data_IF_589010462774
#
_entry.id   IF_589010462774
#
_cell.length_a   1.000
_cell.length_b   1.000
_cell.length_c   1.000
_cell.angle_alpha   90.00
_cell.angle_beta   90.00
_cell.angle_gamma   90.00
#
_symmetry.space_group_name_H-M   'P 1'
#
loop_
_entity.id
_entity.type
_entity.pdbx_description
1 polymer ?
#
# COMPACT_ATOMS: atom_id res chain seq x y z
N UNK A 1 3.70 5.01 14.16
CA UNK A 1 1.91 4.45 14.33
C UNK A 1 2.09 3.31 13.82
N UNK A 2 1.79 2.46 14.61
CA UNK A 2 1.97 0.97 13.92
C UNK A 2 0.22 1.08 13.10
N UNK A 3 -0.21 1.27 11.80
CA UNK A 3 -1.57 1.13 11.18
C UNK A 3 -2.48 -0.25 11.57
N UNK A 4 -3.51 0.51 12.21
CA UNK A 4 -4.67 -0.95 12.45
C UNK A 4 -5.41 -0.77 11.09
N UNK A 5 -6.19 -1.66 10.60
CA UNK A 5 -7.15 -1.94 9.90
C UNK A 5 -8.17 -3.18 10.09
N UNK A 6 -9.42 -2.50 10.43
CA UNK A 6 -10.33 -4.11 10.54
C UNK A 6 -11.14 -4.61 9.30
N UNK A 7 -10.66 -5.90 9.39
CA UNK A 7 -11.25 -6.59 8.70
C UNK A 7 -12.96 -6.09 8.24
N UNK A 8 -13.00 -5.99 6.77
CA UNK A 8 -14.43 -5.60 6.23
C UNK A 8 -14.49 -4.18 5.97
N UNK A 9 -13.40 -3.52 6.17
CA UNK A 9 -12.97 -2.02 6.01
C UNK A 9 -12.36 -2.41 4.74
N UNK A 10 -12.18 -1.04 3.99
CA UNK A 10 -11.17 -1.05 2.78
C UNK A 10 -10.10 -0.72 3.41
N UNK A 11 -9.07 -0.94 2.57
CA UNK A 11 -7.63 -0.77 3.15
C UNK A 11 -7.31 0.80 2.29
N UNK A 12 -6.50 1.60 2.42
CA UNK A 12 -6.28 2.85 1.81
C UNK A 12 -5.01 3.37 2.09
N UNK A 13 -4.07 3.43 1.79
CA UNK A 13 -2.92 3.92 1.85
C UNK A 13 -2.15 5.22 1.23
N UNK A 14 -1.89 6.49 2.02
CA UNK A 14 -0.87 7.38 0.82
C UNK A 14 0.48 7.33 0.61
N UNK A 15 0.95 6.75 0.03
CA UNK A 15 2.26 7.46 -0.12
C UNK A 15 3.26 8.58 -0.96
N UNK A 16 4.40 8.65 -0.38
CA UNK A 16 5.18 9.76 -0.94
C UNK A 16 5.91 9.46 -1.82
N UNK A 17 6.60 9.02 -2.78
CA UNK A 17 7.82 8.97 -3.52
C UNK A 17 8.73 9.91 -3.68
N UNK A 18 10.09 9.50 -3.24
CA UNK A 18 11.20 10.45 -2.78
C UNK A 18 12.30 10.64 -3.31
N UNK A 19 13.43 11.05 -3.60
CA UNK A 19 14.24 10.77 -4.34
C UNK A 19 15.52 10.44 -2.80
N UNK A 20 16.20 9.46 -3.19
CA UNK A 20 16.50 9.05 -1.53
C UNK A 20 17.96 9.55 -0.87
N UNK A 21 18.09 11.03 -1.43
CA UNK A 21 19.53 11.22 -0.54
C UNK A 21 18.42 12.42 0.03
N UNK A 22 17.79 13.78 -0.97
CA UNK A 22 17.30 14.55 -0.49
C UNK A 22 15.92 14.97 0.30
N UNK A 23 15.70 13.59 -0.03
CA UNK A 23 14.11 13.10 0.59
C UNK A 23 12.90 13.88 0.10
N UNK A 24 13.13 14.35 -0.88
CA UNK A 24 12.22 15.58 -1.65
C UNK A 24 11.60 14.53 -2.17
N UNK A 25 10.15 14.92 -2.76
CA UNK A 25 9.23 14.05 -3.42
C UNK A 25 9.47 14.57 -4.71
N UNK A 26 9.29 13.14 -5.52
CA UNK A 26 9.79 13.50 -7.05
C UNK A 26 8.07 12.79 -7.74
N UNK A 27 8.43 13.67 -9.09
CA UNK A 27 7.27 13.40 -9.87
C UNK A 27 7.09 12.22 -10.47
N UNK A 28 5.76 11.35 -9.95
CA UNK A 28 5.57 9.87 -11.07
C UNK A 28 5.32 10.23 -12.32
N UNK A 29 6.69 10.10 -13.44
CA UNK A 29 6.29 10.13 -14.56
C UNK A 29 4.93 8.83 -15.01
N UNK A 30 4.45 9.22 -16.10
CA UNK A 30 3.23 8.78 -16.34
C UNK A 30 3.50 7.38 -17.24
N UNK A 31 4.62 6.91 -17.20
CA UNK A 31 5.13 5.14 -17.71
C UNK A 31 6.05 4.68 -16.35
N UNK A 32 6.00 5.12 -15.49
CA UNK A 32 5.89 4.56 -14.41
C UNK A 32 5.34 3.40 -13.85
N UNK A 33 5.58 2.10 -13.93
CA UNK A 33 4.97 0.99 -13.16
C UNK A 33 5.20 0.96 -11.62
N UNK A 34 3.85 1.65 -11.07
CA UNK A 34 4.14 0.96 -9.71
C UNK A 34 3.33 -0.42 -9.15
N UNK A 35 3.46 -1.04 -8.57
CA UNK A 35 2.98 -2.61 -7.94
C UNK A 35 3.48 -2.88 -6.70
N UNK A 36 1.95 -2.72 -5.89
CA UNK A 36 2.03 -3.69 -4.31
C UNK A 36 1.48 -4.60 -3.91
N UNK A 37 2.23 -5.77 -3.47
CA UNK A 37 1.27 -6.62 -2.80
C UNK A 37 1.22 -6.90 -1.52
N UNK A 38 0.24 -7.32 -0.84
CA UNK A 38 -0.22 -7.75 0.17
C UNK A 38 0.12 -9.06 1.05
N UNK A 39 0.72 -9.98 2.01
CA UNK A 39 0.96 -10.67 2.30
C UNK A 39 0.73 -11.03 4.16
N UNK A 40 0.25 -12.39 4.24
CA UNK A 40 -0.21 -12.03 5.37
C UNK A 40 1.72 -12.56 6.46
N UNK A 41 1.43 -13.00 7.73
CA UNK A 41 2.77 -13.47 8.51
C UNK A 41 2.89 -14.81 8.32
N UNK A 42 2.22 -15.69 7.12
CA UNK A 42 2.88 -16.59 6.63
C UNK A 42 3.60 -16.75 5.46
N UNK A 43 3.88 -15.60 4.76
CA UNK A 43 3.78 -15.14 3.67
C UNK A 43 3.19 -15.80 2.16
N UNK A 44 1.45 -15.65 2.77
CA UNK A 44 0.80 -16.05 1.82
C UNK A 44 0.38 -14.78 1.27
N UNK A 45 0.07 -14.67 0.10
CA UNK A 45 -0.66 -13.19 -0.53
C UNK A 45 -2.43 -13.52 -0.18
N UNK A 46 -2.46 -11.84 0.32
CA UNK A 46 -4.02 -11.92 0.28
C UNK A 46 -4.54 -10.66 0.02
N UNK A 47 -3.88 -9.78 -0.96
CA UNK A 47 -4.19 -8.96 -1.71
C UNK A 47 -3.02 -8.46 -2.92
N UNK A 48 -3.40 -8.12 -3.83
CA UNK A 48 -2.85 -6.82 -4.81
C UNK A 48 -3.59 -5.63 -4.44
N UNK A 49 -2.62 -4.92 -4.57
CA UNK A 49 -3.33 -3.45 -4.43
C UNK A 49 -3.96 -2.68 -5.70
N UNK A 50 -4.98 -2.08 -5.95
CA UNK A 50 -4.99 -1.08 -6.97
C UNK A 50 -4.13 0.05 -6.38
N UNK A 51 -3.62 0.89 -7.67
CA UNK A 51 -2.86 1.89 -7.60
C UNK A 51 -3.15 3.20 -8.24
N UNK A 52 -3.28 4.34 -7.57
CA UNK A 52 -4.25 5.40 -8.26
C UNK A 52 -2.63 6.82 -7.75
N UNK A 53 -2.12 7.02 -9.11
CA UNK A 53 -1.12 7.74 -9.42
C UNK A 53 -2.26 9.51 -8.24
N UNK A 54 -1.46 10.49 -7.34
CA UNK A 54 -2.46 11.41 -7.35
C UNK A 54 -1.99 12.47 -8.42
N UNK A 55 -2.77 13.46 -8.67
CA UNK A 55 -1.96 15.18 -8.83
C UNK A 55 -0.63 15.33 -8.96
N UNK A 56 -0.16 15.23 -9.77
CA UNK A 56 1.24 15.64 -9.16
C UNK A 56 1.77 17.14 -9.40
N UNK A 57 0.71 17.83 -9.40
CA UNK A 57 0.73 19.41 -8.96
C UNK A 57 0.00 19.54 -8.26
N UNK A 58 -0.57 18.87 -6.86
CA UNK A 58 -1.14 19.01 -5.88
C UNK A 58 -0.48 18.50 -5.04
N UNK A 59 -0.20 16.92 -5.37
CA UNK A 59 0.82 16.08 -4.61
C UNK A 59 1.65 15.55 -5.15
N UNK A 60 3.02 15.78 -5.29
CA UNK A 60 3.93 15.71 -5.85
C UNK A 60 4.34 14.23 -5.37
N UNK A 61 4.88 13.72 -5.98
CA UNK A 61 5.01 12.07 -5.79
C UNK A 61 4.11 11.16 -4.96
N UNK A 62 2.57 11.71 -4.54
CA UNK A 62 1.76 11.07 -4.39
C UNK A 62 1.09 9.56 -5.38
N UNK A 63 0.78 8.71 -4.67
CA UNK A 63 -0.06 7.38 -5.00
C UNK A 63 -0.72 6.75 -3.78
N UNK A 64 -1.74 6.59 -4.28
CA UNK A 64 -2.74 5.91 -3.04
C UNK A 64 -2.55 3.82 -3.27
N UNK A 65 -2.29 3.42 -2.55
CA UNK A 65 -2.49 1.87 -2.38
C UNK A 65 -4.08 1.95 -1.91
N UNK A 66 -4.93 0.93 -2.80
CA UNK A 66 -6.10 0.73 -2.71
C UNK A 66 -6.49 -0.86 -2.20
N UNK A 67 -7.51 -1.52 -1.07
CA UNK A 67 -7.77 -2.76 -1.56
C UNK A 67 -9.32 -3.26 -0.97
N UNK A 68 -10.28 -3.08 -2.00
CA UNK A 68 -12.04 -3.41 -1.87
C UNK A 68 -11.90 -3.70 -0.16
N UNK A 69 -12.95 -3.28 0.30
CA UNK A 69 -13.89 -4.05 1.62
C UNK A 69 -13.85 -5.41 1.15
N UNK A 70 -14.69 -6.00 -0.08
CA UNK A 70 -15.05 -7.54 -0.72
C UNK A 70 -13.46 -8.65 -0.23
N UNK A 71 -12.76 -8.03 -0.61
CA UNK A 71 -11.05 -8.69 -0.27
C UNK A 71 -10.52 -8.40 1.18
N UNK A 72 -10.52 -7.51 1.77
CA UNK A 72 -9.92 -7.19 3.19
C UNK A 72 -11.01 -7.93 4.11
N UNK A 73 -12.11 -7.95 4.08
CA UNK A 73 -13.40 -9.22 4.56
C UNK A 73 -12.72 -10.48 5.03
N UNK A 74 -11.87 -11.16 4.09
CA UNK A 74 -11.85 -12.20 3.96
C UNK A 74 -10.74 -12.52 4.45
N UNK A 75 -9.73 -11.04 5.57
CA UNK A 75 -8.45 -10.86 5.80
C UNK A 75 -8.36 -12.12 7.13
N UNK A 76 -7.78 -12.22 7.66
CA UNK A 76 -7.08 -12.76 9.00
C UNK A 76 -6.81 -11.79 9.89
N UNK A 77 -7.28 -11.91 11.30
CA UNK A 77 -6.15 -11.11 11.99
C UNK A 77 -4.92 -11.66 12.48
N UNK A 78 -4.13 -10.65 12.96
CA UNK A 78 -2.49 -10.83 12.47
C UNK A 78 -2.45 -9.59 12.10
N UNK A 79 -0.22 -9.44 11.47
CA UNK A 79 0.30 -8.91 10.98
C UNK A 79 0.10 -9.21 9.52
N UNK A 80 -0.14 -8.10 8.85
CA UNK A 80 0.39 -8.23 7.35
C UNK A 80 1.33 -6.88 6.86
N UNK A 81 2.43 -7.22 5.60
CA UNK A 81 2.99 -7.27 5.25
C UNK A 81 3.09 -6.81 3.30
N UNK A 82 3.38 -5.39 3.30
CA UNK A 82 3.29 -4.90 2.06
C UNK A 82 4.62 -4.64 1.17
N UNK A 83 5.00 -5.23 -0.51
CA UNK A 83 5.78 -4.48 -0.77
C UNK A 83 5.29 -3.32 -1.46
N UNK A 84 6.21 -2.57 -2.17
CA UNK A 84 6.23 -1.80 -3.26
C UNK A 84 7.32 -1.74 -4.02
N UNK A 85 6.75 -1.97 -5.44
CA UNK A 85 7.83 -2.17 -6.63
C UNK A 85 7.55 -1.18 -7.43
N UNK A 86 8.33 -0.68 -8.10
CA UNK A 86 8.53 -0.01 -9.07
C UNK A 86 9.23 -0.39 -10.19
N UNK A 87 8.98 -0.30 -11.40
CA UNK A 87 9.38 -0.92 -12.59
C UNK A 87 10.05 -2.07 -12.21
N UNK A 88 8.65 -3.40 -11.53
CA UNK A 88 9.77 -4.39 -10.87
C UNK A 88 10.61 -4.97 -9.86
N UNK A 89 11.10 -3.39 -9.73
CA UNK A 89 12.01 -3.20 -8.06
C UNK A 89 11.86 -3.10 -7.15
N UNK A 90 11.76 -3.63 -5.82
CA UNK A 90 11.42 -3.14 -4.72
C UNK A 90 12.05 -2.42 -4.44
N UNK A 91 11.54 -1.19 -3.55
CA UNK A 91 11.68 0.38 -3.57
C UNK A 91 10.91 0.71 -2.38
N UNK A 92 10.37 -0.17 -1.45
CA UNK A 92 10.22 -0.12 -0.10
C UNK A 92 9.02 -1.15 0.58
N UNK A 93 8.85 -1.42 1.98
CA UNK A 93 7.79 -2.04 2.11
C UNK A 93 7.25 -1.59 3.22
N UNK A 94 6.20 -2.04 3.46
CA UNK A 94 5.29 -1.34 5.17
C UNK A 94 4.60 -2.66 5.78
N UNK A 95 4.13 -2.25 7.09
CA UNK A 95 3.21 -3.08 7.75
C UNK A 95 2.36 -2.90 8.44
N UNK A 96 1.15 -3.40 8.80
CA UNK A 96 0.06 -2.88 9.41
C UNK A 96 -0.34 -4.19 10.09
N UNK A 97 -1.30 -3.90 11.24
CA UNK A 97 -2.16 -5.12 11.76
C UNK A 97 -3.83 -4.96 11.37
N UNK A 98 -3.63 -6.62 10.79
CA UNK A 98 -5.43 -6.92 11.15
C UNK A 98 -6.15 -7.21 12.02
N UNK A 99 -7.14 -6.69 12.47
CA UNK A 99 -8.64 -7.03 13.63
C UNK A 99 -9.35 -7.51 12.97
N UNK A 100 -10.04 -8.43 13.46
CA UNK A 100 -10.99 -8.84 13.61
C UNK A 100 -12.64 -7.35 13.41
N UNK A 101 -13.15 -7.08 12.72
CA UNK A 101 -14.70 -6.51 12.96
C UNK A 101 -14.82 -7.24 14.31
N UNK A 102 -15.48 -6.18 15.60
CA UNK A 102 -16.25 -6.94 16.53
C UNK A 102 -17.75 -6.52 15.67
N UNK A 103 -18.90 -7.66 15.25
CA UNK A 103 -20.25 -7.59 14.78
C UNK A 103 -21.04 -7.47 16.24
#
# INVERSE_FOLDING_TARGET
MNQTIKTGNPFSTLFIMRESKSREAIEIPSDMQISSKIVNASGQEIAVCEITVCDQTEMKGGFILYVDKSITANWKAGTALGDIKINGKNSGNYSFTIEKSIT
#
